data_IF_959916423532
#
_entry.id   IF_959916423532
#
_cell.length_a   1.000
_cell.length_b   1.000
_cell.length_c   1.000
_cell.angle_alpha   90.00
_cell.angle_beta   90.00
_cell.angle_gamma   90.00
#
_symmetry.space_group_name_H-M   'P 1'
#
loop_
_entity.id
_entity.type
_entity.pdbx_description
1 polymer ?
#
# COMPACT_ATOMS: atom_id res chain seq x y z
N UNK A 1 16.29 31.71 -17.77
CA UNK A 1 15.83 30.31 -16.52
C UNK A 1 14.50 30.78 -15.58
N UNK A 2 14.50 31.86 -15.22
CA UNK A 2 13.06 32.42 -14.66
C UNK A 2 12.03 31.45 -14.89
N UNK A 3 11.40 31.75 -15.88
CA UNK A 3 10.06 31.24 -17.01
C UNK A 3 10.14 29.84 -16.72
N UNK A 4 10.90 29.10 -16.76
CA UNK A 4 10.92 27.43 -16.22
C UNK A 4 10.31 26.41 -15.07
N UNK A 5 11.73 28.32 -13.96
CA UNK A 5 11.14 27.63 -12.98
C UNK A 5 9.55 28.27 -12.26
N UNK A 6 9.01 29.35 -12.57
CA UNK A 6 7.90 29.73 -12.60
C UNK A 6 6.66 28.80 -12.89
N UNK A 7 7.17 28.57 -14.39
CA UNK A 7 6.20 27.07 -15.05
C UNK A 7 6.27 25.99 -13.98
N UNK A 8 7.07 25.50 -13.77
CA UNK A 8 7.36 24.18 -12.87
C UNK A 8 6.68 24.43 -11.61
N UNK A 9 6.49 25.85 -11.02
CA UNK A 9 6.14 25.97 -9.68
C UNK A 9 4.60 26.13 -9.49
N UNK A 10 4.20 26.93 -10.61
CA UNK A 10 2.23 26.69 -11.29
C UNK A 10 2.01 25.62 -11.03
N UNK A 11 2.61 24.58 -12.39
CA UNK A 11 2.34 23.34 -12.11
C UNK A 11 1.99 22.46 -11.04
N UNK A 12 3.24 22.70 -10.10
CA UNK A 12 3.21 22.18 -8.83
C UNK A 12 2.28 22.51 -7.71
N UNK A 13 1.52 24.00 -7.80
CA UNK A 13 0.36 24.41 -7.38
C UNK A 13 -0.81 23.98 -7.35
N UNK A 14 -0.77 24.39 -8.90
CA UNK A 14 -2.41 23.79 -10.22
C UNK A 14 -2.52 22.42 -10.19
N UNK A 15 -1.96 21.64 -10.19
CA UNK A 15 -1.92 20.25 -11.45
C UNK A 15 -2.41 19.36 -10.27
N UNK A 16 -3.48 18.72 -10.60
CA UNK A 16 -3.59 17.53 -9.55
C UNK A 16 -2.86 16.25 -9.18
N UNK A 17 -1.93 16.18 -10.71
CA UNK A 17 -1.00 14.91 -10.49
C UNK A 17 0.23 15.41 -9.33
N UNK A 18 0.82 16.44 -8.82
CA UNK A 18 1.47 16.76 -8.21
C UNK A 18 1.28 17.18 -6.93
N UNK A 19 -0.25 16.76 -6.22
CA UNK A 19 -0.53 17.03 -5.04
C UNK A 19 0.57 15.99 -3.97
N UNK A 20 0.77 15.13 -4.72
CA UNK A 20 2.45 14.13 -3.64
C UNK A 20 3.35 15.37 -3.80
N UNK A 21 4.05 16.35 -4.69
CA UNK A 21 4.30 17.21 -3.78
C UNK A 21 4.56 18.43 -3.31
N UNK A 22 3.07 19.17 -3.34
CA UNK A 22 2.64 19.60 -1.95
C UNK A 22 2.38 18.98 -0.99
N UNK A 23 2.28 17.76 -0.85
CA UNK A 23 2.49 16.60 0.37
C UNK A 23 3.48 16.74 0.92
N UNK A 24 4.72 16.57 0.09
CA UNK A 24 5.85 16.31 0.86
C UNK A 24 6.67 17.94 1.30
N UNK A 25 5.93 18.56 0.95
CA UNK A 25 6.72 20.20 1.18
C UNK A 25 6.60 20.68 2.77
N UNK A 26 4.84 20.16 2.66
CA UNK A 26 4.11 20.52 4.16
C UNK A 26 4.45 18.83 5.17
N UNK A 27 5.53 20.03 6.29
CA UNK A 27 6.14 19.16 7.28
C UNK A 27 4.98 18.65 8.12
N UNK A 28 3.73 18.98 8.16
CA UNK A 28 3.06 18.39 8.85
C UNK A 28 2.21 17.10 8.89
N UNK A 29 2.52 16.41 7.46
CA UNK A 29 2.31 15.40 6.97
C UNK A 29 3.71 14.04 7.11
N UNK A 30 4.70 14.64 7.56
CA UNK A 30 5.91 13.98 7.86
C UNK A 30 5.91 13.26 9.06
N UNK A 31 5.97 11.84 8.93
CA UNK A 31 5.86 10.67 9.61
C UNK A 31 7.72 10.61 10.15
N UNK A 32 8.96 10.48 9.05
CA UNK A 32 9.77 10.47 9.37
C UNK A 32 11.04 11.54 7.81
N UNK A 33 11.79 11.38 8.20
CA UNK A 33 12.91 12.51 7.04
C UNK A 33 14.12 11.85 7.46
N UNK A 34 14.52 11.66 6.12
CA UNK A 34 16.50 11.49 6.24
C UNK A 34 16.61 12.35 5.13
N UNK A 35 18.15 12.09 4.86
CA UNK A 35 19.10 12.81 3.93
C UNK A 35 18.08 12.31 2.23
N UNK A 36 17.51 11.14 2.67
CA UNK A 36 17.70 10.45 0.83
C UNK A 36 15.70 10.49 0.97
N UNK A 37 15.02 10.33 1.91
CA UNK A 37 13.29 9.87 1.83
C UNK A 37 12.84 10.48 3.10
N UNK A 38 11.43 10.94 2.88
CA UNK A 38 10.48 11.76 3.49
C UNK A 38 9.17 10.42 3.14
N UNK A 39 8.84 10.19 4.21
CA UNK A 39 7.38 9.32 4.83
C UNK A 39 6.57 10.39 5.11
N UNK A 40 5.64 9.89 4.77
CA UNK A 40 4.33 10.56 4.74
C UNK A 40 3.20 9.88 5.19
N UNK A 41 2.08 10.69 5.66
CA UNK A 41 0.94 10.27 5.87
C UNK A 41 0.30 9.90 4.65
N UNK A 42 -0.29 9.52 4.07
CA UNK A 42 -1.61 9.24 2.85
C UNK A 42 -2.79 9.91 3.57
N UNK A 43 -2.94 11.29 2.88
CA UNK A 43 -4.46 11.98 2.42
C UNK A 43 -5.30 11.39 2.68
N UNK A 44 -5.47 9.94 2.03
CA UNK A 44 -6.78 9.10 1.91
C UNK A 44 -6.46 7.96 1.84
N UNK A 45 -6.04 7.31 3.07
CA UNK A 45 -5.59 6.38 3.34
C UNK A 45 -6.81 5.34 2.97
N UNK A 46 -5.93 4.05 2.11
CA UNK A 46 -7.06 2.87 1.82
C UNK A 46 -7.40 1.53 2.98
N UNK A 47 -6.70 1.82 3.61
CA UNK A 47 -6.51 0.73 4.99
C UNK A 47 -6.41 1.79 6.41
N UNK A 48 -5.90 0.85 7.32
CA UNK A 48 -5.82 2.04 8.95
C UNK A 48 -4.80 2.13 9.02
N UNK A 49 -4.83 3.46 9.16
CA UNK A 49 -3.28 4.26 9.91
C UNK A 49 -3.18 3.77 11.12
N UNK A 50 -1.89 3.06 11.17
CA UNK A 50 -1.64 2.20 12.51
C UNK A 50 -0.64 2.76 12.98
N UNK A 51 -0.88 4.15 13.81
CA UNK A 51 0.05 4.52 14.86
C UNK A 51 0.67 4.01 15.66
N UNK A 52 -0.52 3.32 16.20
CA UNK A 52 0.09 2.44 17.52
C UNK A 52 -0.32 0.97 17.42
N UNK A 53 -0.53 0.23 16.38
CA UNK A 53 -0.90 -1.49 16.48
C UNK A 53 1.17 -1.70 16.10
N UNK A 54 1.33 -2.69 17.00
CA UNK A 54 2.73 -3.39 17.31
C UNK A 54 2.33 -4.22 15.85
N UNK A 55 1.96 -3.99 15.15
CA UNK A 55 1.78 -4.83 13.61
C UNK A 55 3.01 -5.16 13.40
N UNK A 56 2.98 -6.68 13.19
CA UNK A 56 4.10 -7.05 12.28
C UNK A 56 4.37 -6.65 10.73
N UNK A 57 5.79 -6.28 10.00
CA UNK A 57 6.49 -6.10 8.64
C UNK A 57 5.26 -7.18 7.85
N UNK A 58 4.99 -8.33 8.07
CA UNK A 58 4.26 -9.19 7.13
C UNK A 58 2.74 -8.51 7.23
N UNK A 59 2.26 -7.92 8.14
CA UNK A 59 1.06 -7.58 8.40
C UNK A 59 0.77 -6.15 7.23
N UNK A 60 1.67 -5.93 6.33
CA UNK A 60 1.77 -4.63 5.39
C UNK A 60 2.58 -5.08 4.23
N UNK A 61 2.16 -4.32 2.94
CA UNK A 61 2.15 -4.58 1.29
C UNK A 61 3.02 -3.28 1.58
N UNK A 62 4.52 -3.44 1.30
CA UNK A 62 5.46 -2.92 0.78
C UNK A 62 5.56 -2.43 -1.34
N UNK A 63 5.13 -1.38 -1.58
CA UNK A 63 5.23 -2.05 -3.08
C UNK A 63 5.15 -0.20 -4.06
N UNK A 64 4.55 -0.47 -5.34
CA UNK A 64 4.66 0.48 -6.55
C UNK A 64 3.38 0.34 -7.51
N UNK A 65 2.65 1.22 -7.87
CA UNK A 65 1.91 1.08 -8.77
C UNK A 65 2.42 1.09 -10.10
N UNK A 66 2.20 -0.01 -10.85
CA UNK A 66 2.34 0.17 -12.60
C UNK A 66 1.96 1.31 -13.12
N UNK A 67 2.10 2.11 -14.01
CA UNK A 67 1.38 3.34 -14.30
C UNK A 67 0.69 4.52 -13.16
N UNK A 68 1.77 4.96 -12.23
CA UNK A 68 1.05 5.92 -11.69
C UNK A 68 0.46 6.70 -12.09
N UNK A 69 -0.55 7.36 -11.50
CA UNK A 69 -1.71 8.56 -11.38
C UNK A 69 -0.53 9.76 -11.15
N UNK A 70 0.19 9.56 -9.89
CA UNK A 70 1.02 10.84 -8.99
C UNK A 70 2.36 11.06 -9.68
N UNK A 71 3.16 12.42 -10.21
CA UNK A 71 4.32 12.50 -10.28
C UNK A 71 5.38 11.86 -9.48
N UNK A 72 5.93 12.26 -9.96
CA UNK A 72 7.30 11.57 -8.65
C UNK A 72 7.06 10.19 -8.15
N UNK A 73 8.14 9.23 -7.63
CA UNK A 73 8.38 7.62 -7.33
C UNK A 73 7.99 7.78 -5.80
N UNK A 74 7.12 7.31 -5.33
CA UNK A 74 6.79 6.80 -4.23
C UNK A 74 6.20 5.32 -3.71
N UNK A 75 6.52 4.64 -2.92
CA UNK A 75 6.70 3.61 -2.89
C UNK A 75 5.39 3.67 -1.26
N UNK A 76 4.03 2.78 -1.36
CA UNK A 76 3.23 2.71 -0.85
C UNK A 76 3.53 1.54 0.40
N UNK A 77 3.55 2.07 1.62
CA UNK A 77 3.32 0.53 3.04
C UNK A 77 1.86 0.98 3.17
N UNK A 78 1.29 -0.03 3.07
CA UNK A 78 -0.17 -0.14 3.57
C UNK A 78 -0.67 -1.90 4.28
N UNK A 79 -1.33 -1.32 5.47
CA UNK A 79 -1.67 -2.62 5.91
C UNK A 79 -2.64 -3.42 5.47
N UNK A 80 -2.48 -4.58 5.20
CA UNK A 80 -3.29 -6.06 4.21
C UNK A 80 -4.62 -5.74 4.68
N UNK A 81 -5.31 -5.20 6.03
CA UNK A 81 -6.54 -5.51 6.23
C UNK A 81 -7.84 -4.49 5.68
N UNK A 82 -7.47 -3.05 4.61
CA UNK A 82 -8.16 -2.46 3.66
C UNK A 82 -9.56 -1.92 4.22
N UNK A 83 -9.13 -1.98 5.73
CA UNK A 83 -10.10 -0.81 5.88
C UNK A 83 -10.32 0.43 6.48
N UNK A 84 -11.01 1.05 5.50
CA UNK A 84 -10.91 2.57 5.40
C UNK A 84 -12.07 3.12 4.92
N UNK A 85 -12.76 4.36 5.28
CA UNK A 85 -13.91 4.97 4.72
C UNK A 85 -13.51 5.49 3.33
N UNK A 86 -11.84 5.66 3.38
CA UNK A 86 -11.46 6.37 2.23
C UNK A 86 -11.85 4.78 0.61
N UNK A 87 -12.24 3.64 1.17
CA UNK A 87 -11.89 2.92 0.02
C UNK A 87 -13.39 2.78 -0.60
N UNK A 88 -13.09 3.46 -1.74
CA UNK A 88 -14.72 4.30 -1.79
C UNK A 88 -15.17 2.98 -3.13
N UNK A 89 -14.20 2.73 -4.27
CA UNK A 89 -14.38 2.17 -5.48
C UNK A 89 -13.39 0.93 -5.80
N UNK A 90 -14.22 0.60 -6.84
CA UNK A 90 -13.60 -0.54 -7.54
C UNK A 90 -11.88 -0.81 -7.94
N UNK A 91 -11.75 0.50 -8.07
CA UNK A 91 -10.42 0.85 -8.66
C UNK A 91 -9.41 1.43 -7.38
N UNK A 92 -10.01 1.26 -6.10
CA UNK A 92 -9.31 1.79 -5.12
C UNK A 92 -9.01 0.28 -4.77
N UNK A 93 -9.61 -1.05 -4.84
CA UNK A 93 -9.39 -2.23 -4.64
C UNK A 93 -7.91 -2.56 -5.16
N UNK A 94 -8.58 -2.78 -6.86
CA UNK A 94 -7.31 -2.93 -7.64
C UNK A 94 -5.76 -2.33 -7.95
N UNK A 95 -5.80 -1.49 -7.51
CA UNK A 95 -4.54 -0.56 -7.70
C UNK A 95 -3.70 -1.47 -6.24
N UNK A 96 -4.09 -1.96 -5.47
CA UNK A 96 -3.33 -2.59 -4.39
C UNK A 96 -3.38 -3.95 -4.52
N UNK A 97 -4.35 -4.59 -4.77
CA UNK A 97 -4.70 -5.91 -5.23
C UNK A 97 -4.58 -6.69 -6.03
N UNK A 98 -3.81 -6.28 -7.09
CA UNK A 98 -3.73 -7.13 -8.32
C UNK A 98 -2.08 -6.60 -8.64
N UNK A 99 -1.47 -6.84 -10.19
CA UNK A 99 -0.28 -7.02 -10.09
C UNK A 99 -0.41 -5.55 -10.91
N UNK A 100 -1.21 -4.23 -10.71
CA UNK A 100 -0.90 -3.15 -11.24
C UNK A 100 0.47 -2.90 -10.16
N UNK A 101 0.17 -3.54 -8.03
CA UNK A 101 0.95 -2.80 -7.48
C UNK A 101 2.62 -4.57 -7.49
N UNK A 102 2.70 -3.81 -7.68
CA UNK A 102 4.20 -4.70 -7.93
C UNK A 102 4.95 -4.80 -6.18
N UNK A 103 4.98 -5.61 -5.67
CA UNK A 103 5.91 -5.49 -4.34
C UNK A 103 7.14 -4.86 -4.11
N UNK A 104 8.17 -3.94 -3.59
CA UNK A 104 9.33 -3.54 -3.63
C UNK A 104 10.44 -4.70 -3.75
N UNK A 105 10.35 -6.00 -3.42
CA UNK A 105 11.16 -7.17 -3.43
C UNK A 105 11.07 -7.87 -5.24
N UNK A 106 9.72 -7.76 -5.75
CA UNK A 106 9.66 -7.45 -7.46
C UNK A 106 10.26 -6.61 -8.05
N UNK A 107 10.28 -5.63 -7.71
CA UNK A 107 10.70 -3.97 -8.57
C UNK A 107 12.25 -4.06 -8.14
N UNK A 108 12.31 -4.41 -6.65
CA UNK A 108 13.83 -4.72 -6.79
C UNK A 108 14.70 -5.96 -7.22
N UNK A 109 14.36 -6.66 -7.74
CA UNK A 109 14.68 -8.14 -8.28
C UNK A 109 14.79 -7.74 -10.15
N UNK A 110 13.37 -6.93 -10.40
CA UNK A 110 13.43 -6.25 -12.03
C UNK A 110 14.74 -5.51 -12.54
N UNK A 111 14.99 -4.67 -11.51
CA UNK A 111 16.14 -3.57 -11.26
C UNK A 111 17.33 -4.41 -11.19
N UNK A 112 17.53 -5.21 -10.60
CA UNK A 112 18.88 -6.15 -10.85
C UNK A 112 18.80 -6.61 -11.73
N UNK A 113 17.84 -7.53 -12.73
CA UNK A 113 18.31 -8.18 -13.45
C UNK A 113 18.49 -7.51 -14.62
N UNK A 114 17.49 -6.53 -14.92
CA UNK A 114 17.55 -5.54 -16.04
C UNK A 114 18.13 -4.28 -16.24
N UNK A 115 18.32 -3.82 -15.38
CA UNK A 115 18.90 -1.97 -15.15
C UNK A 115 17.93 -1.27 -15.22
N UNK A 116 16.31 -1.62 -15.05
CA UNK A 116 15.55 -0.65 -15.32
C UNK A 116 13.83 -1.86 -15.00
N UNK A 117 12.89 -0.99 -14.74
CA UNK A 117 11.50 -1.42 -15.01
C UNK A 117 11.26 -1.36 -16.12
N UNK A 118 10.64 -2.83 -16.87
CA UNK A 118 9.69 -3.10 -18.14
C UNK A 118 8.62 -2.22 -17.98
N UNK A 119 8.50 -1.43 -18.71
CA UNK A 119 7.33 -0.76 -19.26
C UNK A 119 5.59 -1.99 -19.45
N UNK A 120 4.89 -2.13 -18.80
CA UNK A 120 3.59 -3.17 -19.46
C UNK A 120 2.79 -2.37 -20.38
N UNK A 121 2.35 -3.14 -21.17
CA UNK A 121 1.50 -2.60 -22.50
C UNK A 121 0.05 -1.98 -21.79
N UNK A 122 -0.19 -0.99 -22.18
CA UNK A 122 -1.73 0.10 -21.62
C UNK A 122 -2.86 -1.61 -21.31
N UNK A 123 -2.87 -2.30 -22.60
CA UNK A 123 -3.90 -2.68 -22.57
C UNK A 123 -3.88 -4.05 -21.49
N UNK A 124 -2.93 -4.58 -21.25
CA UNK A 124 -2.73 -5.12 -20.26
C UNK A 124 -2.91 -4.10 -18.49
N UNK A 125 -3.03 -3.10 -18.44
CA UNK A 125 -3.16 -2.32 -17.42
C UNK A 125 -4.60 -2.06 -17.55
N UNK A 126 -5.14 -2.21 -18.66
CA UNK A 126 -6.62 -1.77 -18.92
C UNK A 126 -7.24 -3.11 -18.51
N UNK A 127 -7.37 -4.25 -18.49
CA UNK A 127 -7.04 -5.67 -18.70
C UNK A 127 -7.15 -5.98 -16.72
N UNK A 128 -6.65 -5.71 -16.05
CA UNK A 128 -5.95 -5.76 -15.12
C UNK A 128 -6.91 -4.38 -14.08
N UNK A 129 -7.58 -3.50 -14.35
CA UNK A 129 -8.26 -2.48 -13.86
C UNK A 129 -9.56 -2.61 -14.25
N UNK A 130 -9.98 -3.59 -15.31
CA UNK A 130 -11.53 -3.92 -15.61
C UNK A 130 -11.83 -5.43 -15.14
N UNK A 131 -10.88 -6.44 -14.39
CA UNK A 131 -11.04 -7.27 -14.21
C UNK A 131 -11.56 -7.24 -13.13
N UNK A 132 -11.88 -8.54 -12.24
CA UNK A 132 -12.68 -8.65 -11.31
C UNK A 132 -11.66 -8.69 -10.20
N UNK A 133 -12.55 -8.30 -9.21
CA UNK A 133 -12.05 -7.96 -7.52
C UNK A 133 -11.46 -9.19 -7.26
N UNK A 134 -9.84 -9.63 -6.75
CA UNK A 134 -9.46 -10.25 -6.20
C UNK A 134 -8.96 -10.55 -4.96
N UNK A 135 -9.09 -11.47 -4.04
CA UNK A 135 -8.40 -11.24 -2.44
C UNK A 135 -7.50 -11.94 -2.86
N UNK A 136 -6.08 -11.06 -2.39
CA UNK A 136 -4.81 -11.49 -2.41
C UNK A 136 -4.21 -12.15 -1.35
N UNK A 137 -5.12 -12.56 -0.31
CA UNK A 137 -4.98 -13.76 1.26
C UNK A 137 -5.21 -14.88 0.60
N UNK A 138 -6.69 -15.04 -0.24
CA UNK A 138 -6.80 -16.53 -0.49
C UNK A 138 -7.33 -16.74 -1.35
N UNK A 139 -7.21 -15.42 -2.46
CA UNK A 139 -7.83 -15.74 -4.26
C UNK A 139 -9.23 -15.88 -4.47
N UNK A 140 -10.10 -15.35 -3.09
CA UNK A 140 -11.63 -15.21 -3.57
C UNK A 140 -11.95 -14.48 -4.65
N UNK A 141 -12.67 -14.40 -5.67
CA UNK A 141 -12.97 -13.72 -6.85
C UNK A 141 -14.36 -12.91 -6.59
N UNK A 142 -14.66 -11.46 -6.78
CA UNK A 142 -16.04 -10.99 -7.10
C UNK A 142 -15.88 -9.68 -7.64
N UNK A 143 -16.89 -9.32 -8.25
CA UNK A 143 -17.16 -8.03 -8.84
C UNK A 143 -17.61 -7.00 -7.73
N UNK A 144 -18.18 -7.25 -6.70
CA UNK A 144 -18.76 -5.88 -5.85
C UNK A 144 -17.83 -5.34 -4.91
N UNK A 145 -17.35 -4.42 -4.53
CA UNK A 145 -16.58 -3.94 -3.53
C UNK A 145 -17.37 -4.15 -2.21
N UNK A 146 -18.70 -4.21 -1.87
CA UNK A 146 -19.29 -4.21 -0.86
C UNK A 146 -18.88 -5.79 0.08
N UNK A 147 -18.89 -6.86 -1.45
CA UNK A 147 -18.89 -7.75 -1.15
C UNK A 147 -17.34 -8.64 -0.81
N UNK A 148 -16.21 -8.19 -1.62
CA UNK A 148 -15.06 -8.05 -1.16
C UNK A 148 -14.73 -7.48 -0.10
N UNK A 149 -15.22 -6.18 1.07
CA UNK A 149 -14.47 -5.55 1.88
C UNK A 149 -15.65 -6.72 2.83
N UNK A 150 -16.73 -7.05 2.82
CA UNK A 150 -17.57 -8.43 3.68
C UNK A 150 -16.52 -9.36 3.79
N UNK A 151 -15.91 -9.57 2.72
CA UNK A 151 -14.90 -11.00 2.81
C UNK A 151 -13.64 -10.68 3.44
N UNK A 152 -12.87 -9.44 3.27
CA UNK A 152 -11.50 -9.04 4.11
C UNK A 152 -11.84 -9.07 5.76
N UNK A 153 -12.87 -9.21 5.93
CA UNK A 153 -13.01 -8.93 7.45
C UNK A 153 -12.89 -10.36 8.03
N UNK A 154 -13.27 -11.73 6.88
CA UNK A 154 -13.09 -12.71 7.62
C UNK A 154 -11.93 -13.36 7.61
N UNK A 155 -10.60 -12.11 6.80
CA UNK A 155 -8.95 -12.87 7.58
C UNK A 155 -8.32 -12.11 8.60
N UNK A 156 -9.19 -10.70 9.36
CA UNK A 156 -8.64 -10.12 10.29
C UNK A 156 -9.20 -11.04 11.45
N UNK A 157 -10.20 -11.31 11.42
CA UNK A 157 -10.56 -12.41 12.83
C UNK A 157 -9.62 -13.80 13.02
N UNK A 158 -9.57 -14.32 11.73
CA UNK A 158 -8.24 -15.49 11.25
C UNK A 158 -7.19 -15.29 12.46
N UNK A 159 -6.59 -14.17 12.19
CA UNK A 159 -5.26 -13.15 13.25
C UNK A 159 -5.42 -13.09 14.23
N UNK A 160 -6.52 -13.24 14.44
CA UNK A 160 -6.43 -12.68 15.96
C UNK A 160 -6.55 -14.03 16.63
N UNK A 161 -7.73 -14.89 16.36
CA UNK A 161 -7.15 -16.36 16.79
C UNK A 161 -6.07 -17.21 16.92
N UNK A 162 -5.13 -17.14 15.71
CA UNK A 162 -3.93 -17.23 16.09
C UNK A 162 -2.85 -16.80 17.04
N UNK A 163 -3.19 -15.61 16.92
CA UNK A 163 -2.08 -14.62 17.78
C UNK A 163 -2.68 -14.99 19.65
N UNK A 164 -4.28 -15.16 19.84
CA UNK A 164 -4.36 -15.65 20.97
C UNK A 164 -3.94 -17.06 21.42
N UNK A 165 -3.87 -17.78 20.08
CA UNK A 165 -3.71 -19.59 20.77
C UNK A 165 -1.76 -18.81 20.45
N UNK A 166 -1.16 -18.75 20.19
CA UNK A 166 0.47 -18.49 19.84
C UNK A 166 0.66 -17.93 21.10
N UNK A 167 0.21 -16.75 22.09
CA UNK A 167 0.39 -16.37 23.53
C UNK A 167 -0.13 -17.22 24.51
N UNK A 168 -1.44 -17.82 24.14
CA UNK A 168 -1.60 -19.27 25.41
C UNK A 168 -0.69 -20.31 24.72
N UNK A 169 0.24 -20.24 24.53
CA UNK A 169 0.79 -21.51 24.05
C UNK A 169 2.21 -21.04 24.44
N UNK A 170 2.84 -19.71 24.39
CA UNK A 170 3.78 -19.61 24.82
C UNK A 170 3.98 -19.38 26.58
N UNK A 171 3.06 -19.03 27.41
CA UNK A 171 2.71 -18.88 28.65
C UNK A 171 2.98 -20.50 29.52
N UNK A 172 2.50 -21.62 28.34
CA UNK A 172 2.48 -22.84 29.33
C UNK A 172 4.08 -23.40 29.20
N UNK A 173 5.09 -22.70 28.42
CA UNK A 173 6.28 -23.32 28.40
C UNK A 173 7.45 -22.90 29.01
N UNK A 174 6.79 -21.43 30.30
CA UNK A 174 7.67 -21.26 31.11
C UNK A 174 7.41 -21.19 32.40
N UNK A 175 6.64 -22.61 32.86
CA UNK A 175 6.49 -23.16 34.73
C UNK A 175 6.64 -24.14 34.68
N UNK A 176 8.14 -24.81 33.78
CA UNK A 176 8.85 -25.72 34.07
C UNK A 176 10.03 -25.81 34.20
N UNK A 177 10.69 -25.10 35.13
CA UNK A 177 12.22 -25.50 35.72
C UNK A 177 12.44 -24.77 37.43
N UNK A 178 11.90 -24.78 38.17
CA UNK A 178 12.57 -24.90 39.41
C UNK A 178 12.68 -25.77 40.43
N UNK A 179 13.82 -26.82 40.13
CA UNK A 179 14.23 -27.74 41.62
C UNK A 179 14.17 -27.07 42.61
#
# INVERSE_FOLDING_TARGET
MTSTEEGFARLVREHWSYQLVRELEDESFHLKSTDKSIAIRDLHPKARVLEDFGLEKKQFNFGYHLKPHMKRLHMHVISKDFVSPSLKRRHHWTIFNSEIFQSHEAVFAELKLHGKIRERPDSYIKALREGPLNCAVCGYVTDKLCIMKQHIAVHEYSTVETVVAESRSNHLSHSGHAL
#
